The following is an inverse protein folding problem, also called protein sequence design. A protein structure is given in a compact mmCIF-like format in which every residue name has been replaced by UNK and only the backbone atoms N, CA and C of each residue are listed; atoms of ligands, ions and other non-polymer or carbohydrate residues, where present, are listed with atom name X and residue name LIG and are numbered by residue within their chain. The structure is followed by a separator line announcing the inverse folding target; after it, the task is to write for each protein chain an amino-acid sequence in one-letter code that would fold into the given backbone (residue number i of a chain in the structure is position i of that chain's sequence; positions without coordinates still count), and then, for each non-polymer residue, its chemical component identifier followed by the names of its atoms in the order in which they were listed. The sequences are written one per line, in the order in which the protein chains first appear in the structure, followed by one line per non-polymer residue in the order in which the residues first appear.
data_IF_555821946817
#
_entry.id   IF_555821946817
#
_cell.length_a   1.000
_cell.length_b   1.000
_cell.length_c   1.000
_cell.angle_alpha   90.00
_cell.angle_beta   90.00
_cell.angle_gamma   90.00
#
_symmetry.space_group_name_H-M   'P 1'
#
loop_
_entity.id
_entity.type
_entity.pdbx_description
1 polymer ?
#
# COMPACT_ATOMS: atom_id res chain seq x y z
N UNK A 1 8.07 10.42 -0.98
CA UNK A 1 7.05 10.84 -1.37
C UNK A 1 6.30 9.74 -2.78
N UNK A 2 5.57 9.38 -2.73
CA UNK A 2 4.72 8.55 -3.49
C UNK A 2 3.16 8.92 -3.92
N UNK A 3 3.17 7.70 -5.22
CA UNK A 3 1.49 7.46 -5.46
C UNK A 3 1.62 6.18 -5.11
N UNK A 4 0.28 5.67 -4.59
CA UNK A 4 -0.15 4.42 -4.81
C UNK A 4 -1.65 4.07 -4.68
N UNK A 5 -1.81 3.46 -5.38
CA UNK A 5 -3.00 2.80 -6.02
C UNK A 5 -3.22 1.53 -5.32
N UNK A 6 -4.28 1.29 -5.10
CA UNK A 6 -5.17 -0.02 -4.94
C UNK A 6 -6.77 -0.40 -5.47
N UNK A 7 -7.22 -1.65 -6.03
CA UNK A 7 -8.53 -1.73 -5.99
C UNK A 7 -8.42 -2.91 -6.27
N UNK A 8 -9.98 -3.31 -5.08
CA UNK A 8 -10.56 -4.36 -4.69
C UNK A 8 -12.03 -4.93 -5.87
N UNK A 9 -11.31 -6.25 -6.39
CA UNK A 9 -12.15 -6.95 -7.01
C UNK A 9 -13.18 -8.46 -5.65
N UNK A 10 -14.21 -8.82 -6.21
CA UNK A 10 -14.61 -9.82 -5.69
C UNK A 10 -13.67 -11.03 -5.01
N UNK A 11 -13.23 -11.53 -6.38
CA UNK A 11 -11.85 -12.37 -6.49
C UNK A 11 -10.45 -11.89 -6.61
N UNK A 12 -10.53 -11.15 -6.72
CA UNK A 12 -8.82 -10.57 -6.51
C UNK A 12 -8.80 -9.08 -5.89
N UNK A 13 -7.42 -8.66 -5.29
CA UNK A 13 -7.02 -7.31 -5.31
C UNK A 13 -5.80 -7.04 -6.23
N UNK A 14 -5.47 -5.25 -6.62
CA UNK A 14 -4.69 -5.13 -7.21
C UNK A 14 -4.04 -3.87 -6.69
N UNK A 15 -2.31 -3.79 -6.61
CA UNK A 15 -1.69 -2.44 -5.80
C UNK A 15 -1.19 -2.31 -6.95
N UNK A 16 -0.57 -0.66 -7.06
CA UNK A 16 0.39 -0.35 -8.06
C UNK A 16 0.50 1.01 -7.51
N UNK A 17 2.05 0.94 -7.85
CA UNK A 17 2.10 2.22 -7.49
C UNK A 17 3.84 2.88 -8.14
N UNK A 18 3.61 3.89 -8.28
CA UNK A 18 5.56 5.15 -8.33
C UNK A 18 6.51 4.30 -8.30
N UNK A 19 7.96 4.10 -8.36
CA UNK A 19 8.95 3.73 -7.98
C UNK A 19 9.87 4.45 -7.83
N UNK A 20 9.56 5.79 -7.67
CA UNK A 20 10.67 6.72 -7.45
C UNK A 20 10.84 7.24 -6.05
N UNK A 21 12.08 7.16 -5.55
CA UNK A 21 12.63 7.39 -3.72
C UNK A 21 12.74 9.12 -3.93
N UNK A 22 12.45 9.69 -3.03
CA UNK A 22 12.85 11.41 -3.43
C UNK A 22 13.51 11.66 -1.82
N UNK A 23 14.83 12.03 -1.82
CA UNK A 23 15.71 12.57 -1.19
C UNK A 23 15.77 13.65 -0.47
N UNK A 24 16.18 14.41 0.09
CA UNK A 24 16.50 15.67 1.15
C UNK A 24 17.32 16.76 0.02
N UNK A 25 18.13 16.47 -1.07
CA UNK A 25 19.34 17.02 -1.92
C UNK A 25 19.08 16.48 -3.34
N UNK A 26 18.09 15.46 -3.63
CA UNK A 26 18.55 15.49 -5.15
C UNK A 26 17.20 13.98 -5.62
N UNK A 27 16.91 14.16 -6.77
CA UNK A 27 16.31 13.50 -8.22
C UNK A 27 16.21 12.72 -7.23
N UNK A 28 15.53 11.88 -7.83
CA UNK A 28 14.43 10.58 -7.93
C UNK A 28 15.07 9.50 -8.35
N UNK A 29 15.53 8.53 -7.26
CA UNK A 29 16.25 7.51 -7.95
C UNK A 29 14.79 6.36 -7.65
N UNK A 30 14.67 5.52 -8.47
CA UNK A 30 14.47 4.86 -8.46
C UNK A 30 14.66 3.00 -7.71
N UNK A 31 14.05 3.34 -6.37
CA UNK A 31 14.29 2.45 -5.63
C UNK A 31 14.44 0.80 -6.13
N UNK A 32 15.65 -0.01 -6.35
CA UNK A 32 15.54 -1.26 -6.71
C UNK A 32 14.81 -2.32 -5.70
N UNK A 33 14.41 -2.20 -4.23
CA UNK A 33 13.98 -2.73 -2.97
C UNK A 33 11.89 -2.45 -3.31
N UNK A 34 11.49 -1.65 -4.28
CA UNK A 34 10.34 -1.29 -4.69
C UNK A 34 9.19 -1.00 -3.23
N UNK A 35 8.21 -0.07 -3.64
CA UNK A 35 7.28 0.48 -2.63
C UNK A 35 6.44 -0.88 -2.23
N UNK A 36 6.18 -1.91 -3.15
CA UNK A 36 5.13 -2.91 -2.89
C UNK A 36 6.25 -4.10 -2.46
N UNK A 37 5.95 -5.12 -1.57
CA UNK A 37 6.25 -6.50 -1.32
C UNK A 37 5.50 -7.51 -0.39
N UNK A 38 5.83 -8.25 -0.56
CA UNK A 38 5.36 -9.59 -0.02
C UNK A 38 5.93 -9.71 1.47
N UNK A 39 5.52 -10.08 2.49
CA UNK A 39 5.62 -10.45 3.39
C UNK A 39 4.50 -11.70 4.12
N UNK A 40 4.92 -13.32 3.48
CA UNK A 40 4.69 -14.11 4.12
C UNK A 40 2.85 -14.10 3.23
N UNK A 41 1.70 -14.40 3.96
CA UNK A 41 1.00 -13.98 2.62
C UNK A 41 0.27 -12.85 2.70
N UNK A 42 0.96 -11.62 2.90
CA UNK A 42 0.61 -10.20 2.37
C UNK A 42 1.64 -9.71 1.50
N UNK A 43 0.40 -8.33 1.20
CA UNK A 43 1.10 -7.72 0.18
C UNK A 43 0.92 -6.19 0.85
N UNK A 44 2.18 -5.68 0.92
CA UNK A 44 2.24 -4.33 1.81
C UNK A 44 3.23 -3.24 0.37
N UNK A 45 2.31 -2.26 0.60
CA UNK A 45 2.49 -0.98 -0.04
C UNK A 45 2.74 0.40 1.01
N UNK A 46 3.43 0.50 1.26
CA UNK A 46 3.73 2.03 1.69
C UNK A 46 4.00 2.90 0.90
N UNK A 47 3.58 4.12 2.00
CA UNK A 47 3.91 5.53 1.18
C UNK A 47 4.19 6.33 2.91
N UNK A 48 5.39 7.11 2.76
CA UNK A 48 6.05 7.77 3.63
C UNK A 48 7.55 7.39 3.96
N UNK A 49 8.45 7.47 5.36
CA UNK A 49 9.25 7.22 4.94
C UNK A 49 9.72 5.99 4.95
N UNK A 50 11.05 5.47 4.10
CA UNK A 50 11.46 4.22 3.73
C UNK A 50 11.66 3.49 4.75
N UNK A 51 11.94 3.90 6.08
CA UNK A 51 12.29 3.06 6.99
C UNK A 51 10.99 2.00 7.21
N UNK A 52 9.90 2.75 7.19
CA UNK A 52 8.78 1.90 7.60
C UNK A 52 8.48 0.96 6.90
N UNK A 53 8.67 1.22 5.36
CA UNK A 53 8.59 -0.19 4.43
C UNK A 53 10.09 -1.03 4.91
N UNK A 54 11.43 -0.79 5.24
CA UNK A 54 12.59 -1.55 5.73
C UNK A 54 11.68 -2.68 6.69
N UNK A 55 10.78 -2.09 7.72
CA UNK A 55 10.81 -2.90 8.65
C UNK A 55 9.68 -3.76 8.71
N UNK A 56 8.71 -3.33 7.91
CA UNK A 56 7.75 -4.41 7.53
C UNK A 56 8.49 -5.68 6.65
N UNK A 57 9.36 -4.54 5.51
CA UNK A 57 10.11 -5.95 4.54
C UNK A 57 10.59 -7.00 5.79
N UNK A 58 11.74 -6.64 6.42
CA UNK A 58 12.76 -6.66 6.92
C UNK A 58 13.08 -7.69 8.53
N UNK A 59 11.78 -6.76 8.93
CA UNK A 59 12.09 -6.83 10.41
C UNK A 59 10.53 -7.38 10.99
N UNK A 60 9.25 -7.04 10.30
CA UNK A 60 7.97 -7.74 10.55
C UNK A 60 7.78 -8.90 10.65
N UNK A 61 7.60 -9.79 10.88
CA UNK A 61 7.00 -11.24 11.44
C UNK A 61 5.38 -10.86 11.24
N UNK A 62 4.69 -11.01 10.28
CA UNK A 62 3.66 -10.94 10.21
C UNK A 62 2.55 -12.28 11.06
N UNK A 63 1.37 -11.79 12.02
CA UNK A 63 1.11 -13.08 12.17
C UNK A 63 -0.16 -13.74 11.15
N UNK A 64 -0.03 -15.16 11.28
CA UNK A 64 -0.77 -15.81 10.50
C UNK A 64 -2.27 -15.22 9.72
N UNK A 65 -3.01 -15.19 8.75
CA UNK A 65 -4.00 -14.62 8.54
C UNK A 65 -5.11 -15.92 9.05
N UNK A 66 -6.39 -15.31 9.99
CA UNK A 66 -7.86 -16.08 9.77
C UNK A 66 -8.81 -16.37 8.49
N UNK A 67 -9.48 -17.62 8.07
CA UNK A 67 -9.85 -17.96 7.01
C UNK A 67 -11.42 -16.92 7.09
N UNK A 68 -11.66 -16.08 8.01
CA UNK A 68 -12.55 -15.40 8.18
C UNK A 68 -12.71 -14.54 9.48
N UNK A 69 -13.48 -13.58 9.64
CA UNK A 69 -13.19 -12.33 10.53
C UNK A 69 -12.03 -11.43 10.21
N UNK A 70 -11.54 -11.30 8.97
CA UNK A 70 -10.58 -10.60 8.92
C UNK A 70 -10.04 -9.06 9.33
N UNK A 71 -11.48 -8.42 9.32
CA UNK A 71 -11.67 -7.02 10.14
C UNK A 71 -11.61 -7.18 11.27
N UNK A 72 -11.70 -7.99 12.18
CA UNK A 72 -11.05 -7.93 13.80
C UNK A 72 -9.67 -8.53 13.66
N UNK A 73 -9.74 -9.51 13.02
CA UNK A 73 -7.99 -10.01 12.75
C UNK A 73 -7.08 -8.43 12.62
N UNK A 74 -7.42 -7.71 11.46
CA UNK A 74 -6.50 -6.43 11.39
C UNK A 74 -6.63 -5.66 12.27
N UNK A 75 -7.19 -5.29 13.27
CA UNK A 75 -7.54 -4.53 14.57
C UNK A 75 -7.11 -4.88 15.63
N UNK A 76 -7.10 -6.39 15.75
CA UNK A 76 -6.76 -6.66 17.27
C UNK A 76 -5.58 -7.63 17.15
N UNK A 77 -5.01 -8.23 16.40
CA UNK A 77 -3.98 -8.75 16.15
C UNK A 77 -3.01 -8.01 14.99
N UNK A 78 -3.19 -8.18 13.97
CA UNK A 78 -2.03 -7.72 12.99
C UNK A 78 -1.51 -6.56 13.21
N UNK A 79 -2.34 -5.40 13.67
CA UNK A 79 -1.78 -3.82 13.83
C UNK A 79 -1.22 -3.89 15.38
N UNK A 80 -1.74 -4.77 16.29
CA UNK A 80 -0.86 -4.71 17.19
C UNK A 80 0.45 -5.14 17.33
N UNK A 81 0.72 -6.49 16.36
CA UNK A 81 1.55 -7.10 16.27
C UNK A 81 2.82 -6.23 15.64
N UNK A 82 2.06 -5.07 14.42
CA UNK A 82 3.07 -4.03 13.44
C UNK A 82 3.49 -2.96 14.38
N UNK A 83 2.74 -2.76 15.15
CA UNK A 83 3.03 -1.52 16.13
C UNK A 83 4.27 -1.81 17.29
N UNK A 84 4.00 -3.15 17.89
CA UNK A 84 5.11 -4.17 18.40
C UNK A 84 6.33 -3.68 18.43
N UNK A 85 6.45 -4.18 16.58
CA UNK A 85 7.34 -4.23 15.89
C UNK A 85 8.44 -3.24 15.51
N UNK A 86 7.36 -1.75 15.56
CA UNK A 86 7.56 -0.31 15.19
C UNK A 86 8.31 0.05 16.87
N UNK A 87 7.64 -0.10 17.49
CA UNK A 87 7.98 -0.01 19.00
C UNK A 87 9.32 -0.74 19.40
N UNK A 88 9.69 -1.74 18.97
CA UNK A 88 11.20 -2.48 19.78
C UNK A 88 12.09 -1.88 18.85
N UNK A 89 12.14 -1.39 17.20
CA UNK A 89 13.06 -0.59 16.16
C UNK A 89 13.06 0.74 16.73
N UNK A 90 12.37 1.45 17.66
CA UNK A 90 12.41 2.85 17.86
C UNK A 90 11.75 3.79 16.41
N UNK A 91 10.74 3.27 15.98
CA UNK A 91 9.86 3.75 15.22
C UNK A 91 8.81 4.12 15.71
N UNK A 92 8.14 3.77 16.67
CA UNK A 92 6.70 4.41 17.34
C UNK A 92 6.79 5.81 18.16
N UNK A 93 6.54 6.49 17.50
CA UNK A 93 6.00 7.95 17.94
C UNK A 93 5.43 8.50 18.63
N UNK A 94 5.99 9.20 20.05
CA UNK A 94 4.68 9.11 20.87
C UNK A 94 5.22 10.49 21.37
N UNK A 95 4.39 11.90 21.66
CA UNK A 95 4.56 12.73 22.25
C UNK A 95 4.13 12.23 23.29
N UNK A 96 4.46 13.37 24.65
CA UNK A 96 3.24 13.39 26.09
C UNK A 96 2.16 13.82 25.99
N UNK A 97 1.35 12.84 26.02
CA UNK A 97 -0.38 13.14 25.60
C UNK A 97 -1.18 12.48 24.32
N UNK A 98 -0.48 12.27 23.63
CA UNK A 98 -0.43 12.40 21.67
C UNK A 98 -0.96 10.45 21.63
N UNK A 99 -1.63 10.32 20.44
CA UNK A 99 -1.65 8.64 20.34
C UNK A 99 -0.46 8.45 19.58
N UNK A 100 -0.06 7.28 19.98
CA UNK A 100 1.02 6.68 19.54
C UNK A 100 0.51 6.81 17.64
N UNK A 101 2.10 7.10 16.60
CA UNK A 101 2.03 7.58 15.49
C UNK A 101 3.13 7.16 14.94
N UNK A 102 3.34 6.71 13.50
CA UNK A 102 4.48 6.35 12.64
C UNK A 102 4.27 7.66 11.24
N UNK A 103 5.29 7.31 10.89
CA UNK A 103 5.25 8.38 9.18
C UNK A 103 4.83 7.75 8.20
N UNK A 104 3.94 6.37 7.86
CA UNK A 104 3.53 6.29 6.91
C UNK A 104 2.41 5.86 6.89
N UNK A 105 2.32 5.34 5.64
CA UNK A 105 0.29 5.05 5.68
C UNK A 105 0.80 3.41 4.53
N UNK A 106 0.37 2.68 5.12
CA UNK A 106 0.13 1.39 4.02
C UNK A 106 -1.19 1.00 3.76
N UNK A 107 -1.10 0.55 1.93
CA UNK A 107 -1.98 -0.51 1.86
C UNK A 107 -1.35 -1.81 2.22
N UNK A 108 -2.54 -2.77 2.52
CA UNK A 108 -2.29 -4.52 2.72
C UNK A 108 -3.63 -5.10 1.85
N UNK A 109 -2.63 -5.92 1.68
CA UNK A 109 -3.63 -7.24 0.85
C UNK A 109 -3.49 -8.54 1.82
N UNK A 110 -4.58 -8.76 2.18
CA UNK A 110 -4.38 -10.39 2.91
C UNK A 110 -5.89 -10.95 2.78
N UNK A 111 -5.72 -12.20 1.55
CA UNK A 111 -6.67 -12.99 1.28
C UNK A 111 -8.00 -12.82 0.08
N UNK A 112 -7.04 -11.63 -0.34
CA UNK A 112 -7.54 -10.71 -1.26
C UNK A 112 -8.82 -9.76 -1.03
N UNK A 113 -8.63 -8.86 0.06
CA UNK A 113 -8.65 -8.17 0.67
C UNK A 113 -7.91 -6.67 1.14
N UNK A 114 -8.49 -5.78 0.49
CA UNK A 114 -7.78 -4.58 0.99
C UNK A 114 -7.97 -3.86 2.52
N UNK A 115 -6.98 -3.23 2.77
CA UNK A 115 -7.12 -2.35 4.02
C UNK A 115 -5.87 -1.15 3.74
N UNK A 116 -6.47 -0.22 4.07
CA UNK A 116 -5.61 1.35 5.02
C UNK A 116 -5.49 0.76 6.10
N UNK A 117 -4.25 1.56 6.25
CA UNK A 117 -3.79 1.60 7.95
C UNK A 117 -3.15 2.71 7.48
N UNK A 118 -3.60 3.94 8.26
CA UNK A 118 -3.22 5.26 8.85
C UNK A 118 -1.86 5.09 9.58
N UNK A 119 -1.65 6.26 9.67
CA UNK A 119 -0.39 7.06 10.45
C UNK A 119 -0.38 6.90 11.76
N UNK A 120 -2.20 6.82 12.53
CA UNK A 120 -2.24 6.43 14.07
C UNK A 120 -2.52 4.92 14.16
N UNK A 121 -2.08 3.91 13.35
CA UNK A 121 -2.58 2.86 13.53
C UNK A 121 -3.94 2.61 13.10
N UNK A 122 -5.09 3.18 12.61
CA UNK A 122 -6.72 2.87 12.04
C UNK A 122 -6.09 2.25 11.34
N UNK A 123 -7.47 1.34 11.19
CA UNK A 123 -7.56 0.22 10.11
C UNK A 123 -8.80 0.29 9.47
N UNK A 124 -8.72 0.72 7.64
CA UNK A 124 -9.67 1.04 6.96
C UNK A 124 -10.18 0.29 5.84
N UNK A 125 -11.73 0.34 5.29
CA UNK A 125 -11.70 -0.16 3.83
C UNK A 125 -12.45 1.35 3.45
N UNK A 126 -12.06 0.89 2.14
CA UNK A 126 -13.37 1.92 1.30
C UNK A 126 -14.43 1.51 0.50
N UNK A 127 -15.32 1.63 0.53
CA UNK A 127 -16.70 1.54 0.10
C UNK A 127 -17.01 1.33 -1.57
N UNK A 128 -15.81 2.35 -2.35
CA UNK A 128 -15.83 2.74 -3.39
C UNK A 128 -14.87 1.67 -4.10
N UNK A 129 -14.30 0.34 -3.70
CA UNK A 129 -13.13 -0.75 -3.91
C UNK A 129 -12.10 0.01 -4.18
N UNK A 130 -11.60 1.46 -3.97
CA UNK A 130 -10.15 1.95 -4.76
C UNK A 130 -9.88 2.68 -3.14
N UNK A 131 -8.31 2.46 -3.38
CA UNK A 131 -7.40 2.83 -2.13
C UNK A 131 -6.18 3.54 -2.64
N UNK A 132 -5.84 4.65 -1.88
CA UNK A 132 -5.13 5.45 -2.27
C UNK A 132 -3.88 6.30 -1.14
N UNK A 133 -2.76 6.42 -1.37
CA UNK A 133 -2.56 7.03 -0.68
C UNK A 133 -1.15 7.81 -1.31
N UNK A 134 -0.25 8.62 -0.45
CA UNK A 134 0.49 9.70 -1.09
C UNK A 134 0.81 10.93 -1.48
N UNK A 135 1.29 11.13 -2.18
CA UNK A 135 1.58 12.81 -2.59
C UNK A 135 0.64 12.92 -4.26
N UNK A 136 0.48 12.07 -4.81
CA UNK A 136 0.08 11.71 -6.07
C UNK A 136 -1.50 10.71 -6.01
N UNK A 137 -1.67 10.48 -4.58
CA UNK A 137 -2.82 10.01 -4.54
C UNK A 137 -4.23 10.50 -5.23
N UNK A 138 -4.17 11.90 -5.26
CA UNK A 138 -5.47 12.56 -5.95
C UNK A 138 -5.57 12.13 -7.49
N UNK A 139 -4.27 12.37 -8.07
CA UNK A 139 -4.49 12.35 -9.47
C UNK A 139 -5.03 10.66 -9.85
N UNK A 140 -4.02 10.70 -9.23
CA UNK A 140 -4.79 8.84 -9.68
C UNK A 140 -5.71 8.23 -8.92
N UNK A 141 -6.44 8.54 -8.36
CA UNK A 141 -8.13 8.40 -8.03
C UNK A 141 -8.91 9.01 -9.07
N UNK A 142 -8.67 10.28 -9.17
CA UNK A 142 -9.27 11.03 -10.75
C UNK A 142 -9.29 10.30 -11.97
N UNK A 143 -8.06 9.58 -12.05
CA UNK A 143 -7.91 8.99 -13.38
C UNK A 143 -8.46 7.91 -13.23
N UNK A 144 -8.14 6.74 -12.26
CA UNK A 144 -8.65 5.34 -12.16
C UNK A 144 -10.20 5.90 -12.42
N UNK A 145 -11.00 6.70 -11.67
CA UNK A 145 -12.43 6.70 -11.37
C UNK A 145 -13.31 7.03 -12.34
N UNK A 146 -11.99 8.06 -12.98
CA UNK A 146 -12.59 9.00 -14.72
C UNK A 146 -12.72 7.17 -15.63
N UNK A 147 -11.65 6.81 -15.55
CA UNK A 147 -11.69 4.83 -16.56
C UNK A 147 -12.70 4.15 -16.17
N UNK A 148 -13.13 4.39 -14.96
CA UNK A 148 -14.29 3.72 -14.64
C UNK A 148 -13.78 2.06 -14.06
N UNK A 149 -12.59 2.24 -13.07
CA UNK A 149 -11.55 0.77 -12.43
C UNK A 149 -12.52 0.23 -11.59
N UNK A 150 -13.39 0.55 -10.68
CA UNK A 150 -14.16 0.32 -9.84
C UNK A 150 -15.42 -0.93 -10.65
N UNK A 151 -15.52 -0.40 -12.10
CA UNK A 151 -16.58 -1.57 -12.64
C UNK A 151 -15.84 -2.53 -13.33
N UNK A 152 -14.83 -2.67 -13.44
CA UNK A 152 -14.26 -3.86 -13.88
C UNK A 152 -14.02 -5.09 -13.28
N UNK A 153 -14.01 -5.69 -14.24
CA UNK A 153 -14.18 -7.30 -13.58
C UNK A 153 -12.93 -8.02 -13.95
N UNK A 154 -12.18 -8.18 -14.78
CA UNK A 154 -10.79 -8.86 -15.59
C UNK A 154 -9.53 -7.61 -14.88
N UNK A 155 -9.10 -8.90 -14.16
CA UNK A 155 -7.73 -7.93 -13.54
C UNK A 155 -6.75 -7.10 -14.48
N UNK A 156 -6.69 -7.90 -15.69
CA UNK A 156 -5.61 -7.45 -16.90
C UNK A 156 -6.49 -6.18 -17.51
N UNK A 157 -7.52 -5.81 -17.25
CA UNK A 157 -8.22 -4.50 -17.83
C UNK A 157 -8.29 -3.61 -16.46
N UNK A 158 -8.10 -3.96 -15.08
CA UNK A 158 -7.58 -3.43 -14.28
C UNK A 158 -6.33 -2.91 -14.26
N UNK A 159 -5.66 -3.62 -14.70
CA UNK A 159 -3.86 -3.28 -14.84
C UNK A 159 -3.54 -1.90 -16.06
N UNK A 160 -4.34 -2.19 -17.17
CA UNK A 160 -4.14 -1.28 -18.04
C UNK A 160 -4.56 0.50 -16.91
N UNK A 161 -5.83 -0.20 -16.42
CA UNK A 161 -6.44 1.45 -16.10
C UNK A 161 -5.36 1.83 -14.99
N UNK A 162 -5.35 1.23 -13.68
CA UNK A 162 -3.95 1.76 -12.62
C UNK A 162 -2.83 1.77 -13.36
N UNK A 163 -2.47 1.48 -14.00
CA UNK A 163 -1.10 1.87 -15.03
C UNK A 163 -1.69 3.70 -15.83
N UNK A 164 -2.51 3.56 -16.32
CA UNK A 164 -2.75 4.59 -16.86
C UNK A 164 -2.79 5.73 -15.72
N UNK A 165 -3.72 5.84 -14.79
CA UNK A 165 -3.81 6.41 -13.27
C UNK A 165 -2.47 7.13 -12.43
N UNK A 166 -1.32 6.12 -12.18
CA UNK A 166 -0.04 6.16 -12.11
C UNK A 166 0.76 6.71 -12.95
N UNK A 167 0.81 6.71 -14.32
CA UNK A 167 1.47 7.64 -15.14
C UNK A 167 0.96 9.08 -15.11
N UNK A 168 -0.46 9.30 -14.55
CA UNK A 168 -0.74 10.46 -14.89
C UNK A 168 -0.46 10.97 -13.77
N UNK A 169 -0.50 10.52 -12.16
CA UNK A 169 0.28 11.30 -11.50
C UNK A 169 1.72 11.31 -11.34
N UNK A 170 2.56 10.19 -12.02
CA UNK A 170 3.54 10.43 -12.64
C UNK A 170 3.94 11.98 -13.85
N UNK A 171 3.13 11.98 -13.90
CA UNK A 171 3.52 13.47 -14.55
C UNK A 171 3.28 14.49 -14.78
N UNK A 172 1.95 14.60 -13.23
CA UNK A 172 1.89 15.96 -12.32
C UNK A 172 2.17 16.28 -11.19
N UNK A 173 2.75 15.17 -10.41
CA UNK A 173 3.30 14.96 -9.13
C UNK A 173 4.87 14.98 -9.26
N UNK A 174 5.45 16.31 -8.73
CA UNK A 174 7.17 16.11 -8.91
C UNK A 174 7.54 15.20 -8.23
N UNK A 175 7.08 14.35 -6.99
CA UNK A 175 7.51 13.56 -6.17
C UNK A 175 7.10 12.12 -6.52
N UNK A 176 6.26 11.70 -7.65
CA UNK A 176 6.21 10.54 -8.18
C UNK A 176 7.01 10.49 -9.48
N UNK A 177 7.83 8.86 -9.70
CA UNK A 177 7.90 8.72 -11.18
C UNK A 177 9.08 7.42 -11.02
N UNK A 178 9.50 7.08 -12.68
CA UNK A 178 9.93 5.68 -12.30
C UNK A 178 9.00 4.65 -13.36
N UNK A 179 9.53 3.48 -12.87
CA UNK A 179 8.66 2.49 -13.64
C UNK A 179 7.20 2.26 -12.56
N UNK A 180 6.45 1.75 -13.54
CA UNK A 180 4.98 1.51 -12.21
C UNK A 180 5.22 -0.38 -11.88
N UNK A 181 5.24 -0.11 -10.49
CA UNK A 181 5.22 -1.61 -10.03
C UNK A 181 3.82 -2.12 -9.42
N UNK A 182 3.55 -3.29 -9.63
CA UNK A 182 2.55 -4.23 -9.42
C UNK A 182 2.38 -5.12 -8.33
N UNK A 183 1.31 -5.51 -7.77
CA UNK A 183 1.07 -6.92 -7.38
C UNK A 183 -0.55 -7.48 -7.32
N UNK A 184 -1.00 -8.32 -7.46
CA UNK A 184 -1.90 -8.87 -7.51
C UNK A 184 -2.31 -9.78 -6.26
N UNK A 185 -3.53 -9.91 -5.99
CA UNK A 185 -3.77 -11.16 -4.83
C UNK A 185 -5.43 -11.20 -4.96
N UNK A 186 -5.00 -12.98 -4.95
CA UNK A 186 -6.27 -13.58 -5.11
C UNK A 186 -7.22 -13.88 -3.85
N UNK A 187 -8.06 -14.53 -3.68
CA UNK A 187 -9.19 -14.46 -2.21
C UNK A 187 -8.62 -15.45 -1.76
N UNK A 188 -7.24 -16.51 -2.34
CA UNK A 188 -6.59 -17.58 -1.88
C UNK A 188 -5.14 -16.79 -0.90
N UNK A 189 -5.09 -15.95 -1.36
CA UNK A 189 -3.57 -15.66 -1.19
C UNK A 189 -2.47 -15.87 -1.73
N UNK A 190 -2.74 -15.83 -3.07
CA UNK A 190 -1.95 -16.07 -3.70
C UNK A 190 -1.27 -14.83 -4.14
N UNK A 191 0.18 -14.73 -4.75
CA UNK A 191 0.09 -13.33 -5.09
C UNK A 191 1.62 -13.73 -6.53
N UNK A 192 1.38 -12.29 -6.89
CA UNK A 192 2.24 -12.07 -8.09
C UNK A 192 2.49 -10.42 -8.48
N UNK A 193 4.11 -10.50 -7.85
CA UNK A 193 4.74 -9.13 -7.90
C UNK A 193 5.16 -8.92 -9.12
N UNK A 194 5.13 -7.52 -9.79
CA UNK A 194 6.50 -7.33 -11.30
C UNK A 194 7.07 -6.66 -9.99
N UNK A 195 8.54 -7.30 -10.48
CA UNK A 195 9.66 -6.20 -10.46
C UNK A 195 9.79 -4.76 -11.36
N UNK A 196 9.58 -3.44 -10.56
CA UNK A 196 9.94 -1.93 -10.81
C UNK A 196 11.36 -2.38 -11.77
#
# INVERSE_FOLDING_TARGET
MTTLIAVQHAEWCLIAGDSQTTSYHLSADCSPMGKIAQNGKYLVAAAGLVRGMNLIQHAFTPPPPPKTNLDKFMVNTFVPALRKCFQAAGYDMKDDGDVAQHDNEFIVAVNGVLYLIDEAYGVERTSNRIYVTGTGMELALGAADALGVAEVDEWEEAVEIVEAAVNTAIKYDIYSGGAVQFALQDTYGKSWITNA
#
